data_IF_804521393628
#
_entry.id   IF_804521393628
#
_cell.length_a   1.000
_cell.length_b   1.000
_cell.length_c   1.000
_cell.angle_alpha   90.00
_cell.angle_beta   90.00
_cell.angle_gamma   90.00
#
_symmetry.space_group_name_H-M   'P 1'
#
loop_
_entity.id
_entity.type
_entity.pdbx_description
1 polymer ?
#
# COMPACT_ATOMS: atom_id res chain seq x y z
N UNK A 1 -14.97 55.53 -36.41
CA UNK A 1 -14.02 56.00 -35.28
C UNK A 1 -15.24 56.75 -34.61
N UNK A 2 -15.33 56.47 -32.96
CA UNK A 2 -16.27 57.65 -32.07
C UNK A 2 -17.29 56.98 -31.94
N UNK A 3 -18.04 56.37 -30.72
CA UNK A 3 -17.52 56.53 -29.34
C UNK A 3 -18.72 56.35 -27.99
N UNK A 4 -18.62 55.43 -27.67
CA UNK A 4 -19.70 54.94 -26.83
C UNK A 4 -19.68 56.34 -25.44
N UNK A 5 -21.06 56.80 -25.26
CA UNK A 5 -21.11 57.35 -23.52
C UNK A 5 -21.64 55.96 -22.74
N UNK A 6 -20.58 56.08 -21.42
CA UNK A 6 -20.51 55.07 -20.38
C UNK A 6 -22.02 55.41 -19.58
N UNK A 7 -22.97 54.98 -18.99
CA UNK A 7 -23.28 54.88 -17.61
C UNK A 7 -23.77 54.00 -16.60
N UNK A 8 -23.08 54.11 -15.91
CA UNK A 8 -23.43 54.03 -14.48
C UNK A 8 -23.55 54.59 -13.48
N UNK A 9 -24.78 53.97 -12.92
CA UNK A 9 -25.29 54.84 -11.72
C UNK A 9 -26.84 54.87 -11.64
N UNK A 10 -27.32 53.69 -10.49
CA UNK A 10 -28.01 53.38 -9.46
C UNK A 10 -29.19 54.36 -9.16
N UNK A 11 -30.31 53.54 -9.48
CA UNK A 11 -31.57 53.60 -8.13
C UNK A 11 -32.35 53.09 -7.51
N UNK A 12 -32.89 53.02 -6.28
CA UNK A 12 -33.19 51.97 -5.47
C UNK A 12 -34.95 51.85 -5.74
N UNK A 13 -35.09 50.33 -5.19
CA UNK A 13 -36.11 50.31 -4.08
C UNK A 13 -37.30 49.27 -4.81
N UNK A 14 -37.15 48.20 -3.81
CA UNK A 14 -38.68 46.94 -4.18
C UNK A 14 -38.67 46.33 -5.33
N UNK A 15 -39.43 44.91 -4.87
CA UNK A 15 -39.06 43.99 -3.96
C UNK A 15 -40.00 42.98 -4.81
N UNK A 16 -39.42 42.03 -5.02
CA UNK A 16 -39.99 40.43 -4.52
C UNK A 16 -39.00 39.05 -4.09
N UNK A 17 -39.83 38.43 -3.24
CA UNK A 17 -39.09 37.37 -2.40
C UNK A 17 -39.09 36.12 -3.45
N UNK A 18 -38.54 35.47 -3.90
CA UNK A 18 -38.32 33.93 -4.27
C UNK A 18 -37.45 33.41 -3.08
N UNK A 19 -37.84 32.28 -2.42
CA UNK A 19 -36.98 31.68 -1.21
C UNK A 19 -37.11 30.25 -2.55
N UNK A 20 -35.50 30.00 -2.64
CA UNK A 20 -35.15 28.68 -3.24
C UNK A 20 -34.04 28.14 -2.44
N UNK A 21 -34.27 27.62 -1.53
CA UNK A 21 -33.49 26.74 -0.38
C UNK A 21 -32.35 26.20 -1.20
N UNK A 22 -31.50 26.59 0.08
CA UNK A 22 -28.95 26.36 0.07
C UNK A 22 -29.73 25.19 0.33
N UNK A 23 -29.47 23.74 -0.32
CA UNK A 23 -29.06 22.60 -0.15
C UNK A 23 -27.32 22.87 0.65
N UNK A 24 -27.31 23.49 1.53
CA UNK A 24 -25.74 23.32 2.86
C UNK A 24 -26.04 21.54 3.08
N UNK A 25 -25.42 21.10 1.95
CA UNK A 25 -24.91 19.68 2.93
C UNK A 25 -23.02 19.69 2.86
N UNK A 26 -23.29 20.27 4.50
CA UNK A 26 -21.91 20.78 5.24
C UNK A 26 -21.88 18.90 5.85
N UNK A 27 -20.89 18.31 6.01
CA UNK A 27 -20.51 17.46 6.74
C UNK A 27 -19.85 16.46 5.42
N UNK A 28 -18.38 16.28 5.05
CA UNK A 28 -17.25 16.28 6.00
C UNK A 28 -15.93 17.43 5.30
N UNK A 29 -15.31 17.96 6.04
CA UNK A 29 -14.45 18.94 6.09
C UNK A 29 -13.56 18.25 6.73
N UNK A 30 -12.02 17.67 6.60
CA UNK A 30 -10.87 17.94 7.44
C UNK A 30 -9.74 17.25 6.54
N UNK A 31 -8.67 17.06 5.50
CA UNK A 31 -7.76 17.16 5.94
C UNK A 31 -6.65 16.12 6.13
N UNK A 32 -5.65 15.75 5.57
CA UNK A 32 -4.93 16.23 4.63
C UNK A 32 -4.44 14.61 3.82
N UNK A 33 -3.28 15.36 2.70
CA UNK A 33 -2.47 14.18 2.12
C UNK A 33 -1.92 13.13 2.36
N UNK A 34 -1.66 12.20 1.79
CA UNK A 34 -0.68 10.71 2.35
C UNK A 34 -1.62 9.75 3.24
N UNK A 35 -2.30 9.26 2.83
CA UNK A 35 -2.53 8.02 3.19
C UNK A 35 -3.34 7.48 1.77
N UNK A 36 -2.74 6.97 0.67
CA UNK A 36 -3.07 5.90 -0.28
C UNK A 36 -4.12 4.78 0.81
N UNK A 37 -4.87 4.71 0.61
CA UNK A 37 -6.06 4.23 0.80
C UNK A 37 -6.13 2.97 -0.53
N UNK A 38 -4.64 2.07 -0.13
CA UNK A 38 -4.00 1.14 -1.03
C UNK A 38 -5.35 -0.21 -0.82
N UNK A 39 -5.69 -0.38 -2.20
CA UNK A 39 -6.88 -1.14 -2.72
C UNK A 39 -6.57 -2.23 -1.52
N UNK A 40 -7.65 -2.84 -0.89
CA UNK A 40 -7.60 -4.00 -0.17
C UNK A 40 -7.51 -5.21 -1.19
N UNK A 41 -6.08 -5.03 -1.36
CA UNK A 41 -5.88 -6.65 -1.84
C UNK A 41 -6.34 -7.35 -0.85
N UNK A 42 -6.73 -8.59 -1.15
CA UNK A 42 -6.71 -10.14 -0.51
C UNK A 42 -5.24 -10.33 -0.31
N UNK A 43 -4.80 -10.48 1.59
CA UNK A 43 -3.40 -10.14 2.07
C UNK A 43 -2.69 -11.51 1.23
N UNK A 44 -1.75 -11.38 0.31
CA UNK A 44 -0.51 -11.86 -0.58
C UNK A 44 -0.07 -11.46 0.88
N UNK A 45 1.01 -12.65 1.14
CA UNK A 45 2.07 -12.36 2.48
C UNK A 45 2.94 -11.39 1.81
N UNK A 46 2.99 -9.60 2.35
CA UNK A 46 3.76 -8.95 1.48
C UNK A 46 4.58 -8.62 2.17
N UNK A 47 5.65 -7.98 1.83
CA UNK A 47 7.04 -8.16 3.04
C UNK A 47 7.93 -6.57 2.28
N UNK A 48 7.65 -5.65 3.10
CA UNK A 48 8.63 -4.76 2.36
C UNK A 48 9.66 -4.52 3.59
N UNK A 49 10.87 -4.48 1.80
CA UNK A 49 12.20 -4.49 2.52
C UNK A 49 13.35 -3.84 1.69
N UNK A 50 13.94 -2.69 2.31
CA UNK A 50 15.37 -1.80 0.62
C UNK A 50 13.79 -1.24 -0.47
N UNK A 51 12.78 -0.45 0.14
CA UNK A 51 11.76 0.69 -0.84
C UNK A 51 11.51 -0.71 -1.70
N UNK A 52 11.08 -2.21 -1.77
CA UNK A 52 10.59 -3.18 -2.38
C UNK A 52 9.35 -3.80 -1.86
N UNK A 53 8.67 -4.42 -2.48
CA UNK A 53 7.78 -5.20 -2.49
C UNK A 53 7.81 -6.80 -2.58
N UNK A 54 8.05 -7.88 -1.71
CA UNK A 54 8.84 -9.05 -2.13
C UNK A 54 7.00 -9.57 -1.39
N UNK A 55 6.73 -10.93 -2.05
CA UNK A 55 5.57 -11.88 -1.84
C UNK A 55 6.48 -13.09 -1.40
N UNK A 56 5.87 -13.47 0.03
CA UNK A 56 6.23 -14.62 0.58
C UNK A 56 5.36 -15.80 -0.33
N UNK A 57 6.64 -16.80 0.11
CA UNK A 57 5.47 -18.40 -0.33
C UNK A 57 5.88 -19.48 1.14
N UNK A 58 5.60 -20.00 0.35
CA UNK A 58 4.88 -21.50 1.55
C UNK A 58 6.64 -22.01 2.06
N UNK A 59 7.79 -22.24 1.30
CA UNK A 59 9.11 -22.46 1.41
C UNK A 59 10.06 -21.69 2.51
N UNK A 60 9.71 -23.08 3.70
CA UNK A 60 10.77 -22.64 5.10
C UNK A 60 12.17 -22.99 4.96
N UNK A 61 12.18 -23.97 3.95
CA UNK A 61 13.70 -24.41 3.74
C UNK A 61 14.51 -23.87 2.89
N UNK A 62 15.11 -22.78 3.04
CA UNK A 62 15.80 -22.52 2.76
C UNK A 62 17.34 -21.95 2.81
N UNK A 63 18.16 -21.70 1.88
CA UNK A 63 20.05 -21.52 2.31
C UNK A 63 19.77 -20.15 2.51
N UNK A 64 19.34 -20.08 3.90
CA UNK A 64 20.17 -18.64 4.63
C UNK A 64 21.63 -18.39 4.17
N UNK A 65 22.25 -17.19 4.27
CA UNK A 65 23.16 -16.65 4.83
C UNK A 65 22.82 -15.43 5.62
N UNK A 66 24.09 -14.44 5.34
CA UNK A 66 23.64 -13.60 6.40
C UNK A 66 22.80 -12.11 6.47
N UNK A 67 22.00 -11.75 7.40
CA UNK A 67 21.28 -10.95 7.83
C UNK A 67 21.61 -9.24 6.89
N UNK A 68 20.95 -9.22 6.79
CA UNK A 68 20.74 -7.62 6.13
C UNK A 68 19.88 -6.68 6.16
N UNK A 69 19.29 -6.99 7.69
CA UNK A 69 18.42 -5.69 8.40
C UNK A 69 16.92 -5.73 8.48
N UNK A 70 16.53 -5.21 9.06
CA UNK A 70 15.01 -5.02 8.90
C UNK A 70 14.05 -5.23 7.98
N UNK A 71 12.85 -6.17 7.99
CA UNK A 71 12.04 -6.12 6.66
C UNK A 71 10.40 -5.94 7.83
N UNK A 72 9.72 -5.19 7.19
CA UNK A 72 8.20 -5.41 7.67
C UNK A 72 7.26 -5.68 6.95
N UNK A 73 6.01 -6.24 7.36
CA UNK A 73 4.97 -6.84 7.01
C UNK A 73 3.77 -6.09 7.36
N UNK A 74 3.62 -5.10 6.55
CA UNK A 74 2.11 -4.26 6.38
C UNK A 74 1.07 -5.08 7.60
N UNK A 75 0.00 -4.47 7.80
CA UNK A 75 -1.11 -4.92 8.02
C UNK A 75 -1.86 -5.31 7.39
N UNK A 76 -2.78 -6.42 7.58
CA UNK A 76 -3.60 -6.96 6.73
C UNK A 76 -4.88 -7.04 7.21
N UNK A 77 -5.84 -6.84 6.82
CA UNK A 77 -7.38 -7.10 6.89
C UNK A 77 -7.74 -7.65 5.78
N UNK A 78 -8.04 -8.85 6.14
CA UNK A 78 -9.18 -9.75 4.40
C UNK A 78 -10.12 -10.23 4.70
N UNK A 79 -10.95 -9.61 6.04
CA UNK A 79 -12.47 -9.76 6.40
C UNK A 79 -13.02 -8.32 6.96
N UNK A 80 -12.43 -7.46 6.13
CA UNK A 80 -13.05 -5.95 6.26
C UNK A 80 -14.50 -6.09 7.10
N UNK A 81 -14.91 -6.17 8.32
CA UNK A 81 -16.18 -5.62 8.89
C UNK A 81 -16.78 -6.98 9.15
N UNK A 82 -15.76 -8.05 9.70
CA UNK A 82 -16.13 -9.10 10.03
C UNK A 82 -15.96 -9.09 12.11
N UNK A 83 -15.47 -7.88 12.59
CA UNK A 83 -15.48 -8.10 14.10
C UNK A 83 -13.93 -7.78 14.36
N UNK A 84 -13.20 -9.07 13.72
CA UNK A 84 -11.73 -8.98 13.60
C UNK A 84 -10.87 -7.74 13.53
N UNK A 85 -9.70 -7.46 13.80
CA UNK A 85 -9.15 -6.15 13.86
C UNK A 85 -8.05 -6.73 12.80
N UNK A 86 -7.80 -7.90 12.17
CA UNK A 86 -6.50 -8.47 11.27
C UNK A 86 -5.74 -8.48 12.10
N UNK A 87 -4.61 -8.89 10.89
CA UNK A 87 -3.54 -8.91 11.11
C UNK A 87 -2.37 -7.84 11.47
N UNK A 88 -2.38 -7.60 12.48
CA UNK A 88 -0.91 -6.23 12.47
C UNK A 88 0.06 -5.89 11.62
N UNK A 89 0.48 -4.59 11.89
CA UNK A 89 1.92 -4.87 10.93
C UNK A 89 3.15 -5.48 11.86
N UNK A 90 3.69 -6.22 11.60
CA UNK A 90 5.38 -7.25 12.26
C UNK A 90 6.57 -6.75 11.47
N UNK A 91 7.62 -6.73 12.49
CA UNK A 91 8.63 -6.64 12.01
C UNK A 91 9.73 -7.53 12.05
N UNK A 92 10.25 -7.45 11.15
CA UNK A 92 11.09 -8.86 10.66
C UNK A 92 12.66 -8.76 10.68
N UNK A 93 12.84 -9.57 10.16
CA UNK A 93 14.81 -9.83 9.85
C UNK A 93 14.85 -10.54 8.43
N UNK A 94 15.33 -9.22 7.58
CA UNK A 94 15.71 -9.89 6.09
C UNK A 94 16.79 -10.91 6.21
N UNK A 95 17.42 -11.60 5.03
CA UNK A 95 18.51 -12.55 5.26
C UNK A 95 18.46 -13.13 3.79
N UNK A 96 19.68 -12.53 3.18
CA UNK A 96 20.48 -13.46 2.00
C UNK A 96 19.50 -14.54 2.16
N UNK A 97 19.74 -14.97 0.53
CA UNK A 97 19.20 -16.68 0.37
C UNK A 97 21.53 -16.64 -0.69
N UNK A 98 21.62 -17.81 -0.15
CA UNK A 98 23.09 -18.06 -0.87
C UNK A 98 22.84 -18.19 -2.37
N UNK A 99 24.21 -17.52 -3.43
CA UNK A 99 23.70 -17.70 -4.38
C UNK A 99 22.64 -16.66 -5.82
N UNK A 100 21.80 -16.09 -4.26
CA UNK A 100 20.62 -15.70 -4.57
C UNK A 100 20.90 -13.95 -4.86
N UNK A 101 20.60 -12.93 -5.73
CA UNK A 101 20.27 -11.43 -5.66
C UNK A 101 19.58 -11.13 -4.51
N UNK A 102 19.94 -10.22 -3.67
CA UNK A 102 18.61 -10.04 -2.26
C UNK A 102 17.37 -9.34 -3.39
N UNK A 103 17.72 -8.63 -4.49
CA UNK A 103 16.84 -7.58 -5.44
C UNK A 103 15.90 -8.97 -6.26
N UNK A 104 15.83 -10.01 -5.95
CA UNK A 104 15.34 -11.18 -6.73
C UNK A 104 13.98 -11.42 -5.66
N UNK A 105 15.25 -12.39 -4.64
CA UNK A 105 14.49 -12.81 -3.02
C UNK A 105 15.24 -12.86 -2.03
N UNK A 106 15.10 -12.93 -1.23
CA UNK A 106 15.67 -12.94 0.58
C UNK A 106 14.60 -13.67 1.57
N UNK A 107 15.33 -14.29 2.68
CA UNK A 107 14.36 -15.31 3.80
C UNK A 107 13.88 -14.11 4.76
N UNK A 108 12.74 -14.11 5.06
CA UNK A 108 12.54 -13.64 6.44
C UNK A 108 12.00 -14.22 7.78
N UNK A 109 12.46 -13.76 8.51
CA UNK A 109 12.29 -14.35 10.21
C UNK A 109 11.63 -13.46 11.15
N UNK A 110 10.45 -13.56 11.23
CA UNK A 110 9.88 -13.09 12.43
C UNK A 110 10.56 -13.68 14.02
N UNK A 111 10.23 -14.60 13.85
CA UNK A 111 10.82 -15.41 15.35
C UNK A 111 12.67 -16.21 14.77
N UNK A 112 13.52 -15.97 15.23
CA UNK A 112 14.80 -16.76 15.58
C UNK A 112 15.00 -18.47 14.58
N UNK A 113 15.03 -18.78 13.55
CA UNK A 113 15.23 -20.20 12.87
C UNK A 113 13.72 -20.38 12.28
N UNK A 114 12.99 -19.53 12.28
CA UNK A 114 11.41 -19.86 11.57
C UNK A 114 11.96 -18.69 10.19
N UNK A 115 12.15 -19.43 9.20
CA UNK A 115 12.75 -18.62 8.16
C UNK A 115 11.55 -18.90 6.68
N UNK A 116 11.00 -18.21 6.18
CA UNK A 116 10.40 -18.20 4.90
C UNK A 116 10.80 -17.43 3.70
N UNK A 117 10.23 -17.71 2.49
CA UNK A 117 11.25 -17.04 1.31
C UNK A 117 10.03 -16.22 0.97
N UNK A 118 10.78 -14.90 0.39
CA UNK A 118 10.09 -14.28 0.18
C UNK A 118 10.77 -13.47 -1.65
N UNK A 119 9.79 -13.33 -2.76
CA UNK A 119 10.13 -12.80 -4.24
C UNK A 119 9.66 -11.63 -4.44
N UNK A 120 10.66 -11.36 -5.08
CA UNK A 120 10.48 -9.44 -5.52
C UNK A 120 9.18 -10.03 -6.16
N UNK A 121 8.17 -9.06 -5.96
CA UNK A 121 6.85 -8.62 -6.92
C UNK A 121 7.37 -8.44 -8.49
N UNK A 122 8.30 -7.94 -9.07
CA UNK A 122 8.89 -7.59 -10.19
C UNK A 122 8.92 -8.43 -10.81
N UNK A 123 9.77 -9.66 -9.85
CA UNK A 123 10.25 -11.10 -10.83
C UNK A 123 8.98 -11.72 -10.85
N UNK A 124 8.79 -12.10 -12.50
CA UNK A 124 7.86 -12.88 -13.27
C UNK A 124 7.83 -14.74 -13.03
N UNK A 125 9.21 -14.84 -13.47
CA UNK A 125 9.85 -15.87 -13.56
C UNK A 125 10.91 -16.45 -12.33
N UNK A 126 10.91 -17.28 -11.35
CA UNK A 126 11.60 -17.63 -10.64
C UNK A 126 13.03 -18.53 -11.41
N UNK A 127 13.84 -17.97 -10.95
CA UNK A 127 15.41 -18.29 -11.37
C UNK A 127 14.87 -19.90 -10.89
N UNK A 128 16.08 -20.33 -12.02
CA UNK A 128 16.26 -21.95 -11.85
C UNK A 128 16.73 -22.40 -10.45
N UNK A 129 17.19 -21.19 -9.73
CA UNK A 129 17.86 -21.45 -8.35
C UNK A 129 16.91 -21.92 -7.07
N UNK A 130 16.10 -21.29 -7.49
CA UNK A 130 14.40 -20.89 -6.32
C UNK A 130 13.59 -21.51 -7.37
N UNK A 131 13.65 -22.53 -8.42
CA UNK A 131 12.56 -23.19 -8.98
C UNK A 131 12.33 -24.56 -8.03
N UNK A 132 13.98 -24.96 -8.10
CA UNK A 132 14.34 -26.33 -7.36
C UNK A 132 13.77 -26.52 -6.11
N UNK A 133 13.68 -25.12 -5.18
CA UNK A 133 13.25 -25.61 -3.88
C UNK A 133 11.69 -25.09 -4.12
N UNK A 134 11.12 -24.41 -4.67
CA UNK A 134 9.45 -24.47 -4.84
C UNK A 134 8.71 -25.50 -5.02
N UNK A 135 9.35 -26.39 -6.12
CA UNK A 135 8.62 -27.63 -6.68
C UNK A 135 8.87 -28.55 -6.42
N UNK A 136 8.81 -29.03 -4.74
CA UNK A 136 9.10 -30.13 -4.27
C UNK A 136 10.00 -31.04 -4.68
N UNK A 137 10.17 -32.45 -4.18
CA UNK A 137 11.17 -33.65 -5.23
C UNK A 137 10.33 -34.64 -5.40
#
# INVERSE_FOLDING_TARGET
MKASPTRVGHGPARALLAATLLSLSVGCTAASPDDEAQPQASCAYVIEYDSRRYLGREETDVPVGESLGSATRPACDDTPGDGDDGEGPALMTAFALRGVDPAVAIAVAEDPGAYRLAVADSVKELPSALRKMTDGP
#
